data_IF_294275329795
#
_entry.id   IF_294275329795
#
_cell.length_a   1.000
_cell.length_b   1.000
_cell.length_c   1.000
_cell.angle_alpha   90.00
_cell.angle_beta   90.00
_cell.angle_gamma   90.00
#
_symmetry.space_group_name_H-M   'P 1'
#
loop_
_entity.id
_entity.type
_entity.pdbx_description
1 polymer ?
#
# COMPACT_ATOMS: atom_id res chain seq x y z
N UNK A 1 -7.93 -37.91 16.36
CA UNK A 1 -6.60 -37.25 17.10
C UNK A 1 -7.60 -35.74 18.32
N UNK A 2 -7.03 -35.66 19.21
CA UNK A 2 -8.18 -35.29 19.76
C UNK A 2 -7.28 -33.76 20.03
N UNK A 3 -7.85 -33.15 20.15
CA UNK A 3 -7.41 -31.18 20.20
C UNK A 3 -7.05 -30.81 21.19
N UNK A 4 -5.93 -31.47 22.03
CA UNK A 4 -5.87 -30.88 23.24
C UNK A 4 -5.61 -29.19 23.05
N UNK A 5 -6.77 -28.83 23.71
CA UNK A 5 -6.62 -26.90 23.67
C UNK A 5 -5.64 -26.96 24.72
N UNK A 6 -4.38 -25.86 24.10
CA UNK A 6 -3.11 -25.61 24.53
C UNK A 6 -3.85 -24.27 25.50
N UNK A 7 -5.20 -24.47 26.01
CA UNK A 7 -5.87 -23.38 27.35
C UNK A 7 -4.62 -23.81 28.49
N UNK A 8 -4.88 -25.03 28.80
CA UNK A 8 -3.94 -25.51 30.39
C UNK A 8 -2.73 -25.07 30.39
N UNK A 9 -2.05 -24.41 29.28
CA UNK A 9 -0.48 -23.99 29.44
C UNK A 9 0.36 -22.96 29.96
N UNK A 10 -1.05 -22.10 29.67
CA UNK A 10 -0.96 -20.27 29.83
C UNK A 10 -1.31 -19.61 31.13
N UNK A 11 -1.52 -21.23 31.70
CA UNK A 11 -2.29 -20.39 33.64
C UNK A 11 -3.53 -19.29 33.46
N UNK A 12 -4.14 -18.98 34.86
CA UNK A 12 -5.06 -18.04 34.75
C UNK A 12 -4.73 -16.54 33.62
N UNK A 13 -5.99 -16.36 33.82
CA UNK A 13 -5.77 -14.54 32.80
C UNK A 13 -5.34 -13.56 33.96
N UNK A 14 -4.28 -13.09 34.22
CA UNK A 14 -4.25 -12.21 35.27
C UNK A 14 -4.15 -10.47 34.75
N UNK A 15 -4.25 -9.91 33.65
CA UNK A 15 -4.09 -8.44 33.13
C UNK A 15 -5.40 -8.60 32.78
N UNK A 16 -5.89 -7.30 33.44
CA UNK A 16 -7.31 -6.72 33.27
C UNK A 16 -6.90 -5.11 32.53
N UNK A 17 -7.33 -5.51 31.24
CA UNK A 17 -7.22 -4.25 30.57
C UNK A 17 -9.00 -3.30 30.78
N UNK A 18 -8.56 -2.31 31.40
CA UNK A 18 -9.91 -1.58 31.70
C UNK A 18 -10.35 -0.47 30.68
N UNK A 19 -11.13 -0.06 29.86
CA UNK A 19 -11.23 0.95 29.69
C UNK A 19 -12.40 1.83 29.94
N UNK A 20 -12.21 3.53 30.16
CA UNK A 20 -13.43 4.17 30.46
C UNK A 20 -13.69 3.86 31.68
N UNK A 21 -13.40 2.97 32.64
CA UNK A 21 -13.50 2.89 33.73
C UNK A 21 -14.43 1.69 33.85
N UNK A 22 -15.22 1.34 32.95
CA UNK A 22 -16.36 -0.03 32.69
C UNK A 22 -16.14 -1.25 32.27
N UNK A 23 -15.30 -1.22 31.26
CA UNK A 23 -14.92 -2.42 30.42
C UNK A 23 -13.49 -3.01 30.59
N UNK A 24 -13.94 -4.53 31.06
CA UNK A 24 -12.38 -5.24 31.18
C UNK A 24 -12.28 -6.38 29.98
N UNK A 25 -11.47 -6.10 29.49
CA UNK A 25 -10.49 -7.12 28.72
C UNK A 25 -9.76 -8.01 29.33
N UNK A 26 -9.66 -9.26 29.22
CA UNK A 26 -8.58 -9.99 30.13
C UNK A 26 -7.49 -11.03 28.77
N UNK A 27 -6.00 -11.09 29.52
CA UNK A 27 -5.20 -11.22 29.04
C UNK A 27 -4.22 -11.75 30.25
N UNK A 28 -3.67 -12.95 29.34
CA UNK A 28 -2.41 -13.49 30.09
C UNK A 28 -1.04 -12.84 29.69
N UNK A 29 -0.09 -12.00 31.55
CA UNK A 29 1.05 -11.47 31.66
C UNK A 29 2.00 -11.83 30.45
N UNK A 30 1.92 -13.21 30.58
CA UNK A 30 2.96 -14.06 30.17
C UNK A 30 2.90 -13.72 28.46
N UNK A 31 1.56 -14.07 27.89
CA UNK A 31 1.82 -13.48 26.75
C UNK A 31 1.50 -12.23 25.90
N UNK A 32 1.89 -10.96 26.94
CA UNK A 32 2.24 -10.01 26.74
C UNK A 32 3.13 -10.18 26.48
N UNK A 33 4.06 -9.68 28.01
CA UNK A 33 5.37 -10.11 27.67
C UNK A 33 6.52 -10.30 26.64
N UNK A 34 5.75 -11.77 26.36
CA UNK A 34 6.15 -11.98 24.76
C UNK A 34 6.19 -11.29 23.49
N UNK A 35 5.46 -10.68 23.39
CA UNK A 35 4.67 -9.94 22.40
C UNK A 35 4.61 -7.94 22.34
N UNK A 36 4.68 -7.35 23.87
CA UNK A 36 4.51 -6.22 23.56
C UNK A 36 5.69 -5.88 24.66
N UNK A 37 6.77 -4.97 24.21
CA UNK A 37 8.03 -4.06 25.21
C UNK A 37 7.14 -3.73 26.61
N UNK A 38 6.09 -2.66 26.15
CA UNK A 38 4.80 -2.30 27.50
C UNK A 38 4.81 -3.06 28.69
N UNK A 39 4.57 -4.42 28.58
CA UNK A 39 4.35 -5.75 29.68
C UNK A 39 6.35 -6.52 29.58
N UNK A 40 7.32 -6.37 28.89
CA UNK A 40 8.54 -6.85 29.33
C UNK A 40 9.03 -7.22 30.29
N UNK A 41 9.19 -5.85 31.51
CA UNK A 41 10.23 -5.18 32.21
C UNK A 41 9.35 -5.84 33.75
N UNK A 42 7.85 -5.93 33.23
CA UNK A 42 6.84 -6.22 34.41
C UNK A 42 7.03 -7.37 35.42
N UNK A 43 6.50 -7.12 36.34
CA UNK A 43 6.97 -8.59 37.29
C UNK A 43 5.96 -9.48 37.33
N UNK A 44 5.89 -10.52 37.00
CA UNK A 44 4.91 -11.67 36.84
C UNK A 44 4.21 -11.98 38.06
N UNK A 45 3.79 -11.57 39.12
CA UNK A 45 2.78 -11.74 39.76
C UNK A 45 1.90 -12.65 39.88
N UNK A 46 2.32 -13.89 40.17
CA UNK A 46 1.77 -15.06 39.94
C UNK A 46 0.22 -15.28 40.35
N UNK A 47 0.18 -14.21 41.60
CA UNK A 47 -1.76 -14.44 42.22
C UNK A 47 -2.42 -13.11 42.00
N UNK A 48 -1.95 -11.66 41.78
CA UNK A 48 -2.06 -10.88 41.35
C UNK A 48 -3.00 -10.79 40.29
N UNK A 49 -3.84 -9.67 40.20
CA UNK A 49 -4.76 -9.70 39.02
C UNK A 49 -4.17 -7.40 38.75
N UNK A 50 -3.28 -8.15 37.82
CA UNK A 50 -2.77 -6.56 37.07
C UNK A 50 -3.86 -5.81 36.50
N UNK A 51 -4.30 -5.18 36.80
CA UNK A 51 -4.85 -3.88 36.39
C UNK A 51 -4.86 -2.43 35.62
N UNK A 52 -4.72 -2.64 34.27
CA UNK A 52 -4.14 -1.48 33.26
C UNK A 52 -5.26 -0.70 33.14
N UNK A 53 -5.45 0.77 33.21
CA UNK A 53 -6.42 1.71 32.93
C UNK A 53 -5.79 2.18 31.34
N UNK A 54 -6.28 2.16 30.35
CA UNK A 54 -6.13 2.72 29.21
C UNK A 54 -7.26 3.56 29.19
N UNK A 55 -6.64 5.09 29.69
CA UNK A 55 -7.02 5.99 29.54
C UNK A 55 -7.08 6.07 28.00
N UNK A 56 -8.02 6.23 27.18
CA UNK A 56 -8.34 6.79 25.99
C UNK A 56 -9.18 8.32 26.32
N UNK A 57 -8.14 9.14 26.14
CA UNK A 57 -9.20 10.65 26.03
C UNK A 57 -9.89 10.06 24.58
N UNK A 58 -11.19 10.70 23.97
CA UNK A 58 -12.22 10.63 23.54
C UNK A 58 -11.46 10.55 21.79
N UNK A 59 -11.01 9.61 21.64
CA UNK A 59 -9.53 9.07 21.02
C UNK A 59 -10.52 7.80 19.79
N UNK A 60 -8.90 7.70 19.12
CA UNK A 60 -9.14 6.14 18.03
C UNK A 60 -9.26 4.84 18.44
N UNK A 61 -9.03 4.98 20.08
CA UNK A 61 -8.59 3.90 20.29
C UNK A 61 -10.02 3.30 21.49
N UNK A 62 -10.75 2.27 20.78
CA UNK A 62 -11.72 1.78 21.38
C UNK A 62 -12.00 -0.06 21.52
N UNK A 63 -12.64 -0.62 22.53
CA UNK A 63 -12.25 -1.42 23.19
C UNK A 63 -12.14 -2.71 22.02
N UNK A 64 -12.82 -2.29 21.03
CA UNK A 64 -13.01 -3.30 19.41
C UNK A 64 -11.21 -3.15 18.61
N UNK A 65 -10.39 -2.41 19.04
CA UNK A 65 -9.07 -2.28 18.91
C UNK A 65 -8.58 -2.80 19.86
N UNK A 66 -8.46 -2.41 20.99
CA UNK A 66 -7.31 -3.66 21.47
C UNK A 66 -8.06 -5.00 21.58
N UNK A 67 -9.02 -5.67 21.50
CA UNK A 67 -9.43 -6.62 21.43
C UNK A 67 -9.10 -7.26 19.85
N UNK A 68 -9.20 -6.65 19.06
CA UNK A 68 -8.27 -7.18 17.64
C UNK A 68 -6.88 -7.26 17.88
N UNK A 69 -6.18 -6.15 18.80
CA UNK A 69 -4.96 -6.02 19.18
C UNK A 69 -4.34 -7.37 19.83
N UNK A 70 -5.38 -8.10 20.86
CA UNK A 70 -4.79 -9.20 21.75
C UNK A 70 -5.30 -10.40 20.62
N UNK A 71 -5.76 -10.64 19.73
CA UNK A 71 -6.19 -11.59 18.71
C UNK A 71 -5.07 -11.62 17.98
N UNK A 72 -4.27 -10.39 17.69
CA UNK A 72 -3.20 -10.64 16.67
C UNK A 72 -2.02 -11.17 17.51
N UNK A 73 -1.99 -10.85 18.70
CA UNK A 73 -0.92 -11.29 19.49
C UNK A 73 -1.24 -12.78 19.96
N UNK A 74 -2.56 -13.51 20.06
CA UNK A 74 -2.72 -14.64 20.42
C UNK A 74 -2.39 -15.67 19.60
N UNK A 75 -3.13 -15.10 18.28
CA UNK A 75 -2.84 -15.49 17.02
C UNK A 75 -1.33 -16.49 16.78
N UNK A 76 -0.36 -15.45 17.37
CA UNK A 76 1.05 -15.81 17.69
C UNK A 76 1.64 -17.22 18.44
N UNK A 77 0.66 -17.60 19.24
CA UNK A 77 0.45 -18.36 20.60
C UNK A 77 -0.39 -19.76 19.63
N UNK A 78 -1.36 -19.60 19.32
CA UNK A 78 -2.37 -20.03 19.50
C UNK A 78 -3.13 -20.12 17.71
N UNK A 79 -2.86 -20.94 16.99
CA UNK A 79 -2.56 -20.86 15.14
C UNK A 79 -4.13 -21.59 14.72
N UNK A 80 -5.12 -21.70 16.16
CA UNK A 80 -6.58 -21.67 15.76
C UNK A 80 -7.43 -20.72 15.37
N UNK A 81 -6.55 -19.65 16.54
CA UNK A 81 -7.21 -17.83 16.52
C UNK A 81 -6.44 -17.39 15.05
N UNK A 82 -7.61 -16.92 14.02
CA UNK A 82 -7.05 -16.04 12.84
C UNK A 82 -7.29 -14.46 13.42
N UNK A 83 -6.40 -14.04 13.51
CA UNK A 83 -6.34 -12.53 12.86
C UNK A 83 -7.64 -11.36 11.99
N UNK A 84 -8.78 -11.52 12.62
CA UNK A 84 -9.56 -10.54 12.11
C UNK A 84 -9.58 -9.15 11.90
N UNK A 85 -9.32 -8.50 10.87
CA UNK A 85 -9.32 -7.23 10.61
C UNK A 85 -10.25 -6.49 10.62
N UNK A 86 -10.83 -5.45 10.67
CA UNK A 86 -12.39 -4.42 10.64
C UNK A 86 -13.13 -4.94 10.05
N UNK A 87 -12.36 -4.52 8.48
CA UNK A 87 -12.83 -4.03 7.28
C UNK A 87 -11.62 -3.97 6.04
N UNK A 88 -12.19 -3.79 4.94
CA UNK A 88 -10.98 -3.84 4.08
C UNK A 88 -10.68 -2.40 3.30
N UNK A 89 -10.85 -1.28 4.42
CA UNK A 89 -10.57 0.05 4.55
C UNK A 89 -9.12 0.45 5.33
N UNK A 90 -8.08 0.51 4.63
CA UNK A 90 -6.91 0.75 5.43
C UNK A 90 -7.20 2.02 6.47
N UNK A 91 -7.99 2.81 6.29
CA UNK A 91 -8.54 3.67 7.62
C UNK A 91 -9.06 3.22 8.36
N UNK A 92 -9.87 2.25 8.67
CA UNK A 92 -10.31 1.83 9.74
C UNK A 92 -9.07 0.88 10.67
N UNK A 93 -8.06 0.52 9.95
CA UNK A 93 -6.84 -0.40 10.57
C UNK A 93 -5.98 0.18 11.10
N UNK A 94 -6.11 1.93 10.88
CA UNK A 94 -5.13 2.44 11.65
C UNK A 94 -4.99 2.58 13.10
N UNK A 95 -6.26 3.25 13.65
CA UNK A 95 -6.12 2.88 14.92
C UNK A 95 -5.65 1.64 15.75
N UNK A 96 -5.77 0.47 14.78
CA UNK A 96 -4.87 -0.97 15.23
C UNK A 96 -3.45 -0.57 15.65
N UNK A 97 -2.58 -0.28 13.88
CA UNK A 97 -1.43 0.42 13.73
C UNK A 97 -0.88 1.00 15.12
N UNK A 98 -1.62 2.25 15.38
CA UNK A 98 -0.98 3.10 16.14
C UNK A 98 -1.28 2.75 17.71
N UNK A 99 -2.09 1.70 17.84
CA UNK A 99 -2.19 1.17 19.02
C UNK A 99 -1.21 0.49 19.59
N UNK A 100 -1.21 -0.73 18.39
CA UNK A 100 -0.18 -1.56 18.85
C UNK A 100 1.30 -1.06 18.41
N UNK A 101 1.61 0.34 18.27
CA UNK A 101 3.05 0.90 17.99
C UNK A 101 3.16 1.54 19.91
N UNK A 102 2.02 1.90 19.71
CA UNK A 102 1.90 2.31 21.50
C UNK A 102 2.47 1.40 21.99
N UNK A 103 2.10 -0.01 22.21
CA UNK A 103 2.10 -0.91 23.35
C UNK A 103 3.22 -1.78 23.03
N UNK A 104 4.49 -0.85 21.94
CA UNK A 104 5.73 -1.62 21.85
C UNK A 104 5.40 -2.59 21.29
N UNK A 105 4.56 -3.31 19.87
CA UNK A 105 3.81 -4.39 19.47
C UNK A 105 5.48 -5.45 18.92
N UNK A 106 6.16 -6.15 18.88
CA UNK A 106 6.89 -6.78 18.33
C UNK A 106 7.13 -6.96 16.83
N UNK A 107 7.63 -6.95 16.09
CA UNK A 107 7.59 -6.78 14.25
C UNK A 107 7.05 -8.04 13.81
N UNK A 108 7.11 -9.47 14.67
CA UNK A 108 6.20 -10.62 14.37
C UNK A 108 5.11 -10.65 14.02
N UNK A 109 4.09 -9.38 15.58
CA UNK A 109 2.93 -9.35 15.38
C UNK A 109 2.68 -8.36 14.58
N UNK A 110 3.47 -7.41 14.24
CA UNK A 110 3.49 -6.58 13.29
C UNK A 110 3.59 -6.71 12.04
N UNK A 111 3.87 -7.11 11.47
CA UNK A 111 4.49 -8.06 10.38
C UNK A 111 2.86 -8.76 9.79
N UNK A 112 2.68 -9.30 10.92
CA UNK A 112 1.08 -10.29 10.62
C UNK A 112 -0.05 -9.70 10.52
N UNK A 113 -0.14 -8.44 11.19
CA UNK A 113 -1.21 -7.85 10.48
C UNK A 113 -1.06 -6.92 9.37
N UNK A 114 0.28 -6.63 8.71
CA UNK A 114 0.85 -6.31 7.25
C UNK A 114 0.37 -6.78 6.54
N UNK A 115 0.75 -8.28 6.49
CA UNK A 115 0.45 -9.10 5.91
C UNK A 115 -1.09 -9.19 5.57
N UNK A 116 -1.93 -9.44 7.11
CA UNK A 116 -3.38 -10.08 6.42
C UNK A 116 -4.19 -8.83 5.84
N UNK A 117 -3.43 -7.21 6.21
CA UNK A 117 -4.04 -6.53 5.79
C UNK A 117 -3.76 -6.22 4.04
N UNK A 118 -2.83 -6.61 2.87
CA UNK A 118 -2.16 -6.92 2.10
C UNK A 118 -2.73 -7.92 1.30
N UNK A 119 -3.29 -9.30 2.03
CA UNK A 119 -3.67 -10.57 1.79
C UNK A 119 -5.39 -10.05 1.34
N UNK A 120 -6.23 -8.91 1.65
CA UNK A 120 -7.12 -8.20 0.93
C UNK A 120 -7.47 -8.05 0.01
N UNK A 121 -8.02 -8.70 -1.12
CA UNK A 121 -7.83 -8.36 -2.44
C UNK A 121 -8.62 -6.99 -2.67
N UNK A 122 -9.53 -6.40 -2.02
CA UNK A 122 -10.27 -5.32 -1.99
C UNK A 122 -10.09 -4.04 -1.03
N UNK A 123 -8.70 -3.85 -1.09
CA UNK A 123 -7.95 -3.54 0.21
C UNK A 123 -8.31 -1.83 -0.30
N UNK A 124 -8.77 -1.40 0.50
CA UNK A 124 -8.93 0.94 -0.71
C UNK A 124 -8.59 1.39 0.85
N UNK A 125 -8.13 2.57 0.61
CA UNK A 125 -8.38 3.77 1.33
C UNK A 125 -9.27 5.18 0.99
N UNK A 126 -9.63 6.01 1.66
CA UNK A 126 -10.43 7.01 1.70
C UNK A 126 -9.60 8.13 1.60
N UNK A 127 -9.95 8.77 0.78
CA UNK A 127 -9.81 9.99 0.41
C UNK A 127 -10.61 11.29 1.05
N UNK A 128 -10.36 12.70 1.84
CA UNK A 128 -11.45 13.11 2.10
C UNK A 128 -11.35 14.40 1.14
N UNK A 129 -12.02 14.66 1.00
CA UNK A 129 -12.77 16.14 -0.18
C UNK A 129 -12.99 17.26 0.05
N UNK A 130 -12.73 17.70 1.26
CA UNK A 130 -12.87 18.83 1.92
C UNK A 130 -12.72 19.44 3.43
N UNK A 131 -13.80 19.95 4.01
CA UNK A 131 -14.33 20.44 5.16
C UNK A 131 -15.85 19.42 5.27
N UNK A 132 -16.09 19.45 6.85
CA UNK A 132 -17.07 18.88 6.91
C UNK A 132 -18.41 19.46 6.23
N UNK A 133 -19.46 18.63 5.78
CA UNK A 133 -20.43 18.80 4.97
C UNK A 133 -21.86 19.44 6.48
N UNK A 134 -22.61 20.28 6.29
CA UNK A 134 -23.81 20.76 7.34
C UNK A 134 -24.44 19.82 8.42
N UNK A 135 -23.81 18.80 7.70
CA UNK A 135 -24.17 17.32 8.95
C UNK A 135 -23.02 16.76 9.47
N UNK A 136 -21.75 17.69 9.60
CA UNK A 136 -20.80 17.01 10.43
C UNK A 136 -19.69 16.19 9.25
N UNK A 137 -20.38 15.48 8.64
CA UNK A 137 -20.23 14.31 7.74
C UNK A 137 -18.90 15.00 6.61
N UNK A 138 -17.72 14.53 6.32
CA UNK A 138 -16.66 15.21 5.36
C UNK A 138 -16.75 14.05 4.00
N UNK A 139 -17.36 14.51 3.00
CA UNK A 139 -17.16 14.16 1.72
C UNK A 139 -15.80 13.11 1.23
N UNK A 140 -16.17 11.66 1.13
CA UNK A 140 -14.98 11.06 1.02
C UNK A 140 -15.01 9.76 -0.40
N UNK A 141 -13.71 10.21 -1.14
CA UNK A 141 -13.64 9.32 -2.30
C UNK A 141 -12.51 7.87 -2.29
N UNK A 142 -13.63 6.36 -1.96
CA UNK A 142 -12.77 5.58 -1.80
C UNK A 142 -11.67 4.95 -2.86
N UNK A 143 -10.65 4.67 -2.59
CA UNK A 143 -9.40 3.71 -3.19
C UNK A 143 -9.02 3.22 -3.42
N UNK A 144 -9.33 2.27 -4.53
CA UNK A 144 -8.85 0.68 -3.86
C UNK A 144 -7.54 0.47 -4.58
N UNK A 145 -6.19 -0.23 -3.55
CA UNK A 145 -4.93 0.14 -3.76
C UNK A 145 -4.26 -0.63 -5.25
N UNK A 146 -5.27 -1.88 -5.31
CA UNK A 146 -4.69 -3.03 -6.14
C UNK A 146 -5.61 -2.85 -7.73
N UNK A 147 -4.49 -3.07 -8.89
CA UNK A 147 -4.98 -3.29 -9.75
C UNK A 147 -6.05 -1.65 -10.42
N UNK A 148 -5.90 -0.90 -9.98
CA UNK A 148 -6.67 0.23 -10.36
C UNK A 148 -6.11 1.24 -10.91
N UNK A 149 -6.30 1.80 -12.09
CA UNK A 149 -5.84 3.19 -12.47
C UNK A 149 -6.65 3.98 -12.38
N UNK A 150 -6.35 5.04 -11.95
CA UNK A 150 -7.40 6.11 -11.91
C UNK A 150 -7.20 7.19 -13.10
N UNK A 151 -8.19 8.27 -13.44
CA UNK A 151 -7.58 9.64 -14.08
C UNK A 151 -8.79 10.61 -14.15
N UNK A 152 -8.24 11.81 -13.92
CA UNK A 152 -9.39 12.85 -14.16
C UNK A 152 -9.10 13.33 -15.25
N UNK A 153 -10.58 13.36 -15.93
CA UNK A 153 -10.56 14.28 -17.12
C UNK A 153 -10.74 15.30 -17.04
N UNK A 154 -10.24 16.23 -18.22
CA UNK A 154 -10.09 17.35 -18.11
C UNK A 154 -11.87 18.18 -18.78
N UNK A 155 -11.67 19.53 -18.24
CA UNK A 155 -13.07 20.12 -18.26
C UNK A 155 -13.39 19.74 -19.71
N UNK A 156 -14.69 19.61 -20.31
CA UNK A 156 -15.24 19.49 -21.62
C UNK A 156 -14.55 17.99 -22.26
N UNK A 157 -13.77 17.13 -21.66
CA UNK A 157 -13.75 15.75 -22.67
C UNK A 157 -15.17 15.45 -22.09
N UNK A 158 -15.87 15.08 -22.50
CA UNK A 158 -17.27 14.07 -22.37
C UNK A 158 -16.94 13.08 -21.77
N UNK A 159 -17.54 13.39 -20.47
CA UNK A 159 -17.14 11.84 -18.97
C UNK A 159 -18.22 10.78 -19.45
N UNK A 160 -18.93 10.77 -21.02
CA UNK A 160 -19.36 9.50 -21.33
C UNK A 160 -18.47 8.70 -22.22
N UNK A 161 -17.32 9.04 -22.66
CA UNK A 161 -16.69 8.37 -23.49
C UNK A 161 -15.37 6.92 -22.64
N UNK A 162 -15.65 6.78 -21.34
CA UNK A 162 -14.70 5.41 -20.41
C UNK A 162 -15.69 4.86 -19.94
N UNK A 163 -17.10 4.54 -20.31
CA UNK A 163 -17.81 3.35 -19.93
C UNK A 163 -16.86 2.47 -19.06
N UNK A 164 -16.72 2.46 -17.70
CA UNK A 164 -16.44 1.00 -17.13
C UNK A 164 -16.23 0.33 -17.68
N UNK A 165 -15.13 -1.01 -17.63
CA UNK A 165 -15.38 -1.97 -17.74
C UNK A 165 -16.22 -2.95 -16.74
N UNK A 166 -16.70 -3.33 -17.88
CA UNK A 166 -18.12 -4.72 -17.04
C UNK A 166 -18.05 -4.97 -15.70
N UNK A 167 -18.71 -5.19 -14.67
CA UNK A 167 -18.36 -5.28 -13.07
C UNK A 167 -18.04 -7.33 -13.30
N UNK A 168 -18.15 -7.65 -14.14
CA UNK A 168 -17.03 -9.16 -14.24
C UNK A 168 -16.01 -9.18 -15.18
N UNK A 169 -15.13 -8.21 -15.31
CA UNK A 169 -13.70 -7.66 -15.59
C UNK A 169 -12.46 -7.78 -14.64
N UNK A 170 -11.65 -8.31 -14.38
CA UNK A 170 -10.80 -7.79 -13.47
C UNK A 170 -10.23 -6.48 -13.16
N UNK A 171 -10.70 -5.28 -14.23
CA UNK A 171 -9.84 -4.21 -14.19
C UNK A 171 -11.20 -2.86 -14.29
N UNK A 172 -11.52 -1.97 -13.42
CA UNK A 172 -11.65 -1.27 -13.58
C UNK A 172 -10.87 0.07 -13.92
N UNK A 173 -11.07 0.62 -15.24
CA UNK A 173 -10.13 1.65 -15.73
C UNK A 173 -11.16 2.30 -14.86
N UNK A 174 -11.37 3.27 -13.31
CA UNK A 174 -12.37 3.88 -12.75
C UNK A 174 -11.66 5.65 -13.27
N UNK A 175 -12.89 6.07 -14.01
CA UNK A 175 -13.23 7.37 -14.01
C UNK A 175 -13.63 7.97 -12.83
N UNK A 176 -12.77 8.94 -12.43
CA UNK A 176 -13.78 9.78 -10.54
C UNK A 176 -14.70 10.59 -11.52
N UNK A 177 -15.71 9.32 -11.23
CA UNK A 177 -17.27 10.37 -11.30
C UNK A 177 -17.18 11.68 -11.25
N UNK A 178 -18.28 12.26 -12.08
CA UNK A 178 -18.77 13.64 -12.11
C UNK A 178 -19.02 14.17 -10.79
N UNK A 179 -19.38 12.96 -9.77
CA UNK A 179 -19.81 13.63 -8.17
C UNK A 179 -18.73 13.81 -7.71
N UNK A 180 -17.86 13.05 -7.92
CA UNK A 180 -16.23 12.62 -6.96
C UNK A 180 -15.03 14.60 -7.63
N UNK A 181 -15.26 14.56 -9.24
CA UNK A 181 -15.02 15.81 -9.96
C UNK A 181 -15.77 17.56 -9.20
N UNK A 182 -16.99 16.86 -8.93
CA UNK A 182 -18.08 18.28 -8.49
C UNK A 182 -17.33 18.65 -7.00
N UNK A 183 -17.39 17.49 -6.48
CA UNK A 183 -16.99 17.82 -4.82
C UNK A 183 -15.54 18.09 -5.13
N UNK A 184 -14.34 17.25 -5.59
CA UNK A 184 -13.19 18.24 -6.19
C UNK A 184 -13.20 19.51 -6.50
N UNK A 185 -13.94 19.99 -7.47
CA UNK A 185 -13.90 21.00 -8.16
C UNK A 185 -14.84 22.22 -7.25
N UNK A 186 -16.02 21.66 -6.51
CA UNK A 186 -16.37 22.47 -5.33
C UNK A 186 -15.70 23.05 -4.35
N UNK A 187 -14.31 21.96 -3.58
CA UNK A 187 -13.99 22.96 -2.74
C UNK A 187 -12.81 23.25 -2.55
N UNK A 188 -12.05 23.49 -4.14
CA UNK A 188 -11.24 24.67 -4.61
C UNK A 188 -9.68 24.80 -3.64
N UNK A 189 -9.43 23.69 -2.88
CA UNK A 189 -7.92 24.14 -2.55
C UNK A 189 -7.09 23.10 -2.51
N UNK A 190 -7.09 22.55 -3.27
CA UNK A 190 -5.92 21.61 -4.10
C UNK A 190 -6.29 20.52 -5.20
N UNK A 191 -7.71 20.26 -5.27
CA UNK A 191 -7.93 19.19 -6.06
C UNK A 191 -7.63 18.04 -5.63
N UNK A 192 -8.43 16.91 -6.15
CA UNK A 192 -7.98 15.25 -5.79
C UNK A 192 -6.99 14.83 -5.56
N UNK A 193 -5.99 14.90 -6.77
CA UNK A 193 -4.49 14.76 -6.53
C UNK A 193 -3.35 15.00 -5.51
N UNK A 194 -3.71 16.32 -5.01
CA UNK A 194 -3.34 16.68 -4.05
C UNK A 194 -3.30 16.50 -2.48
N UNK A 195 -5.08 15.80 -2.58
CA UNK A 195 -5.33 15.00 -1.23
C UNK A 195 -5.54 13.86 -1.08
N UNK A 196 -5.71 13.14 -2.54
CA UNK A 196 -4.89 11.77 -2.46
C UNK A 196 -3.13 11.32 -2.38
N UNK A 197 -2.45 12.74 -2.75
CA UNK A 197 -0.87 12.57 -2.78
C UNK A 197 -0.67 12.73 -1.15
N UNK A 198 -1.58 13.12 -0.26
CA UNK A 198 -1.24 13.84 1.18
C UNK A 198 -1.73 12.38 2.07
N UNK A 199 -2.87 11.80 1.44
CA UNK A 199 -3.80 10.43 2.09
C UNK A 199 -2.68 9.12 2.07
N UNK A 200 -1.79 9.23 0.73
CA UNK A 200 -0.76 8.18 0.36
C UNK A 200 0.54 9.00 1.47
N UNK A 201 1.22 9.87 1.77
CA UNK A 201 1.82 10.47 2.24
C UNK A 201 1.55 9.85 3.90
N UNK A 202 0.66 10.08 4.05
CA UNK A 202 0.60 9.66 5.65
C UNK A 202 0.12 8.34 5.94
N UNK A 203 0.22 7.43 4.96
CA UNK A 203 -0.42 6.01 5.11
C UNK A 203 1.47 5.59 4.73
N UNK A 204 1.94 5.93 3.69
CA UNK A 204 3.69 5.50 3.41
C UNK A 204 4.24 5.79 5.02
N UNK A 205 3.71 7.15 5.59
CA UNK A 205 4.69 7.21 7.34
C UNK A 205 4.60 6.32 7.55
N UNK A 206 3.55 6.69 7.93
CA UNK A 206 3.01 5.66 9.22
C UNK A 206 4.01 3.81 9.05
N UNK A 207 3.31 3.65 7.70
CA UNK A 207 3.40 1.73 7.47
C UNK A 207 5.41 1.49 7.02
N UNK A 208 5.83 2.76 6.96
CA UNK A 208 7.46 2.79 6.76
C UNK A 208 8.28 2.79 8.48
N UNK A 209 7.27 4.09 9.38
CA UNK A 209 7.86 4.02 10.62
C UNK A 209 7.75 2.66 11.56
N UNK A 210 6.34 2.23 11.53
CA UNK A 210 5.86 0.33 11.73
C UNK A 210 6.55 -0.15 11.08
N UNK A 211 7.51 0.00 10.01
CA UNK A 211 8.47 -1.16 9.20
C UNK A 211 7.82 -2.55 8.33
N UNK A 212 6.27 -1.85 8.58
CA UNK A 212 5.54 -2.63 7.86
C UNK A 212 5.42 -3.10 5.98
N UNK A 213 6.80 -3.58 5.76
CA UNK A 213 7.11 -3.93 4.87
C UNK A 213 6.64 -4.34 3.25
N UNK A 214 5.36 -5.46 3.50
CA UNK A 214 4.64 -5.52 2.19
C UNK A 214 3.57 -4.68 2.16
N UNK A 215 3.02 -4.27 3.07
CA UNK A 215 2.18 -2.57 3.04
C UNK A 215 2.79 -1.36 2.20
N UNK A 216 3.98 -1.16 2.85
CA UNK A 216 4.95 -0.24 1.74
C UNK A 216 5.23 -0.67 0.46
N UNK A 217 5.36 -1.88 0.29
CA UNK A 217 5.41 -2.11 -0.98
C UNK A 217 4.04 -1.91 -2.09
N UNK A 218 3.29 -2.07 -1.19
CA UNK A 218 1.67 -2.06 -1.79
C UNK A 218 1.33 -0.93 -1.94
N UNK A 219 1.60 -0.04 -1.19
CA UNK A 219 1.35 1.63 -1.76
C UNK A 219 2.32 2.05 -2.70
N UNK A 220 3.77 1.90 -2.67
CA UNK A 220 4.96 2.37 -3.46
C UNK A 220 4.39 1.70 -5.08
N UNK A 221 4.23 0.13 -4.98
CA UNK A 221 3.00 -0.15 -6.34
C UNK A 221 2.12 0.59 -6.79
N UNK A 222 1.33 0.72 -5.91
CA UNK A 222 0.02 1.64 -6.30
C UNK A 222 0.02 3.44 -6.72
N UNK A 223 1.21 3.67 -6.00
CA UNK A 223 1.93 5.09 -6.73
C UNK A 223 2.61 4.90 -7.78
N UNK A 224 3.34 3.97 -8.35
CA UNK A 224 4.32 4.07 -9.79
C UNK A 224 2.88 3.43 -10.64
N UNK A 225 2.00 2.74 -10.41
CA UNK A 225 1.02 2.45 -11.32
C UNK A 225 -0.12 3.30 -11.49
N UNK A 226 -0.23 4.69 -10.93
CA UNK A 226 -0.80 5.78 -10.99
C UNK A 226 0.12 6.96 -11.46
N UNK A 227 1.28 6.43 -11.71
CA UNK A 227 2.50 7.66 -12.71
C UNK A 227 2.62 7.43 -13.75
N UNK A 228 1.24 7.86 -14.79
CA UNK A 228 1.34 7.83 -16.12
C UNK A 228 2.01 9.11 -17.16
N UNK A 229 3.43 8.15 -18.05
CA UNK A 229 4.14 9.15 -18.51
C UNK A 229 3.32 10.46 -19.16
N UNK A 230 2.00 10.45 -19.38
CA UNK A 230 1.08 11.19 -20.32
C UNK A 230 0.74 12.15 -19.12
N UNK A 231 1.31 12.86 -18.72
CA UNK A 231 1.08 13.98 -17.46
C UNK A 231 -0.18 14.52 -17.18
N UNK A 232 -1.32 14.49 -18.31
CA UNK A 232 -2.22 15.20 -18.69
C UNK A 232 -3.74 13.93 -18.25
N UNK A 233 -2.61 13.30 -17.80
CA UNK A 233 -4.09 11.62 -17.39
C UNK A 233 -2.98 11.69 -15.47
N UNK A 234 -2.54 11.71 -15.70
CA UNK A 234 -1.70 10.94 -13.98
C UNK A 234 -2.34 11.47 -12.77
N UNK A 235 -2.68 10.95 -12.13
CA UNK A 235 -3.18 11.47 -10.87
C UNK A 235 -2.08 11.46 -9.77
N UNK A 236 -0.87 11.29 -9.75
CA UNK A 236 -0.15 10.91 -8.78
C UNK A 236 1.33 11.51 -9.46
N UNK A 237 1.36 11.70 -10.71
CA UNK A 237 3.02 11.86 -11.12
C UNK A 237 2.89 13.56 -11.04
N UNK A 238 1.94 14.68 -11.28
CA UNK A 238 2.28 15.98 -10.97
C UNK A 238 2.39 16.40 -9.05
N UNK A 239 1.98 15.86 -8.40
CA UNK A 239 2.30 15.91 -7.35
C UNK A 239 2.71 14.88 -6.08
N UNK A 240 3.45 13.62 -6.88
CA UNK A 240 4.18 12.83 -6.57
C UNK A 240 5.46 13.25 -5.08
N UNK A 241 5.90 14.49 -5.26
CA UNK A 241 7.19 15.05 -4.49
C UNK A 241 5.86 15.43 -2.90
N UNK A 242 4.81 15.43 -3.05
CA UNK A 242 3.81 15.86 -1.92
C UNK A 242 3.46 13.74 -1.26
N UNK A 243 3.63 12.95 -2.21
CA UNK A 243 3.55 11.56 -1.59
C UNK A 243 4.75 11.01 -1.05
N UNK A 244 6.08 11.44 -1.81
CA UNK A 244 7.59 10.70 -1.40
C UNK A 244 7.97 11.80 -0.46
N UNK A 245 7.05 12.72 0.69
CA UNK A 245 8.13 13.61 1.30
C UNK A 245 9.24 13.22 1.89
N UNK A 246 10.03 14.22 2.62
CA UNK A 246 11.29 13.59 3.47
C UNK A 246 10.94 12.69 4.31
N UNK A 247 10.15 12.89 4.85
CA UNK A 247 9.59 11.96 5.81
C UNK A 247 9.66 10.28 5.98
N UNK A 248 8.49 10.73 4.63
CA UNK A 248 8.37 8.65 4.16
C UNK A 248 9.76 9.21 3.95
N UNK A 249 10.51 9.08 3.28
CA UNK A 249 11.98 8.43 2.51
C UNK A 249 12.69 8.08 3.99
N UNK A 250 12.69 8.84 5.06
CA UNK A 250 13.16 8.98 6.67
C UNK A 250 12.78 7.46 7.10
N UNK A 251 11.90 7.08 6.77
CA UNK A 251 11.06 6.19 7.70
C UNK A 251 11.11 4.79 6.62
N UNK A 252 11.37 5.14 5.48
CA UNK A 252 11.63 3.73 4.73
C UNK A 252 12.17 2.45 5.00
N UNK A 253 11.52 1.49 4.73
CA UNK A 253 12.11 0.50 4.66
C UNK A 253 13.82 0.13 3.90
N UNK A 254 14.40 0.25 4.59
CA UNK A 254 16.02 0.24 3.49
C UNK A 254 16.12 -1.24 2.85
N UNK A 255 15.57 -1.97 3.03
CA UNK A 255 15.50 -3.18 1.71
C UNK A 255 14.61 -2.79 0.50
N UNK A 256 13.57 -1.64 0.51
CA UNK A 256 12.63 -1.33 -0.32
C UNK A 256 13.38 0.33 -1.15
N UNK A 257 14.37 0.76 -0.37
CA UNK A 257 15.29 1.83 -1.03
C UNK A 257 16.60 1.47 -1.51
N UNK A 258 16.52 0.04 -1.14
CA UNK A 258 17.74 -0.86 -1.57
C UNK A 258 17.24 -1.88 -2.93
N UNK A 259 16.48 -1.78 -2.82
CA UNK A 259 15.58 -2.45 -3.89
C UNK A 259 15.38 -1.59 -5.20
N UNK A 260 15.13 0.23 -4.96
CA UNK A 260 15.09 1.22 -5.55
C UNK A 260 16.55 1.49 -6.61
N UNK A 261 17.77 1.45 -5.71
CA UNK A 261 18.58 1.73 -5.84
C UNK A 261 19.42 0.60 -6.53
N UNK A 262 19.18 -0.75 -6.12
CA UNK A 262 19.74 -1.73 -7.20
C UNK A 262 18.75 -1.91 -8.62
N UNK A 263 17.68 -1.87 -8.25
CA UNK A 263 16.99 -0.91 -10.01
C UNK A 263 17.72 -0.07 -10.51
N UNK A 264 17.78 1.02 -10.02
CA UNK A 264 18.38 1.80 -10.93
C UNK A 264 19.67 1.69 -11.25
N UNK A 265 20.29 1.12 -10.48
CA UNK A 265 21.90 1.09 -10.44
C UNK A 265 22.18 -0.23 -11.36
N UNK A 266 21.34 -1.35 -11.65
CA UNK A 266 21.32 -2.79 -12.34
C UNK A 266 20.60 -2.06 -13.75
N UNK A 267 19.79 -0.84 -13.88
CA UNK A 267 19.17 -0.18 -15.40
C UNK A 267 19.50 0.89 -15.92
N UNK A 268 20.45 1.39 -15.22
CA UNK A 268 21.34 3.02 -15.46
C UNK A 268 22.58 2.89 -16.16
N UNK A 269 22.72 1.43 -16.59
CA UNK A 269 24.22 1.28 -17.44
C UNK A 269 23.34 0.61 -18.85
N UNK A 270 22.76 1.45 -19.65
CA UNK A 270 22.82 1.49 -21.01
C UNK A 270 23.29 1.46 -21.64
N UNK A 271 23.83 0.73 -22.52
CA UNK A 271 24.10 1.11 -24.12
C UNK A 271 22.48 0.94 -24.66
N UNK A 272 22.06 2.51 -24.74
CA UNK A 272 20.77 3.13 -24.50
C UNK A 272 20.99 2.42 -26.98
N UNK A 273 20.11 1.33 -26.85
CA UNK A 273 19.88 1.22 -28.43
C UNK A 273 18.50 1.52 -28.75
N UNK A 274 18.90 2.83 -29.48
CA UNK A 274 17.59 3.26 -30.39
C UNK A 274 16.40 2.34 -31.46
N UNK A 275 15.28 2.13 -31.13
CA UNK A 275 14.92 1.44 -31.73
C UNK A 275 13.54 2.74 -32.82
N UNK A 276 13.51 1.73 -33.92
CA UNK A 276 12.58 2.53 -34.81
C UNK A 276 12.83 1.49 -35.98
N UNK A 277 10.62 1.28 -35.83
CA UNK A 277 10.37 0.17 -36.51
C UNK A 277 9.08 0.66 -37.11
N UNK A 278 8.30 0.33 -38.26
CA UNK A 278 7.10 0.94 -39.01
C UNK A 278 5.90 -0.13 -38.25
N UNK A 279 6.33 -1.21 -38.35
CA UNK A 279 4.98 -2.03 -37.41
C UNK A 279 6.09 -3.20 -36.46
N UNK A 280 5.40 -3.04 -35.26
CA UNK A 280 5.91 -4.59 -34.37
C UNK A 280 4.56 -4.65 -33.52
N UNK A 281 4.31 -5.95 -33.70
CA UNK A 281 3.41 -6.25 -32.63
C UNK A 281 3.72 -6.43 -31.36
N UNK A 282 2.94 -5.66 -30.51
CA UNK A 282 2.65 -5.74 -29.24
C UNK A 282 1.82 -6.68 -28.35
N UNK A 283 2.75 -7.36 -27.89
CA UNK A 283 1.88 -8.47 -27.05
C UNK A 283 1.40 -7.94 -25.30
N UNK A 284 0.24 -7.78 -25.02
CA UNK A 284 -0.42 -7.48 -23.81
C UNK A 284 0.09 -8.61 -22.53
N UNK A 285 1.04 -8.85 -22.18
CA UNK A 285 2.04 -9.83 -21.40
C UNK A 285 1.43 -9.33 -20.45
N UNK A 286 1.47 -8.36 -19.76
CA UNK A 286 0.98 -7.88 -18.00
C UNK A 286 -0.45 -7.36 -18.45
N UNK A 287 -0.89 -7.64 -16.91
CA UNK A 287 -2.59 -6.75 -16.42
C UNK A 287 -2.54 -5.32 -16.94
N UNK A 288 -1.35 -4.35 -16.15
CA UNK A 288 -1.35 -3.37 -16.44
C UNK A 288 -1.18 -2.73 -18.04
N UNK A 289 -0.06 -4.01 -18.65
CA UNK A 289 -0.48 -2.85 -20.13
C UNK A 289 -1.79 -3.36 -21.02
N UNK A 290 -2.50 -4.44 -20.65
CA UNK A 290 -3.94 -4.95 -21.03
C UNK A 290 -4.79 -3.66 -20.55
N UNK A 291 -4.67 -3.03 -19.31
CA UNK A 291 -5.68 -2.22 -19.02
C UNK A 291 -5.42 -1.02 -19.42
N UNK A 292 -4.21 -0.62 -19.73
CA UNK A 292 -3.25 0.74 -20.55
C UNK A 292 -4.41 0.96 -21.89
N UNK A 293 -4.21 0.01 -22.96
CA UNK A 293 -5.13 0.07 -23.96
C UNK A 293 -6.59 -0.85 -24.04
N UNK A 294 -7.37 -0.90 -22.70
CA UNK A 294 -8.53 -1.24 -22.95
C UNK A 294 -8.76 -2.43 -23.99
N UNK A 295 -7.50 -3.54 -23.78
CA UNK A 295 -7.64 -4.73 -24.18
C UNK A 295 -7.47 -6.43 -23.21
N UNK A 296 -7.94 -7.27 -23.43
CA UNK A 296 -7.42 -8.06 -22.69
C UNK A 296 -6.12 -8.83 -22.27
N UNK A 297 -5.74 -9.27 -21.57
CA UNK A 297 -4.37 -10.15 -21.36
C UNK A 297 -4.09 -10.99 -22.34
N UNK A 298 -2.94 -10.75 -23.36
CA UNK A 298 -2.82 -11.99 -24.41
C UNK A 298 -3.05 -11.55 -25.46
N UNK A 299 -3.87 -10.39 -25.51
CA UNK A 299 -3.79 -9.55 -27.25
C UNK A 299 -2.53 -8.96 -27.38
N UNK A 300 -2.55 -8.85 -28.88
CA UNK A 300 -1.45 -8.29 -29.58
C UNK A 300 -2.21 -7.08 -30.73
N UNK A 301 -1.46 -6.03 -30.86
CA UNK A 301 -1.52 -4.43 -30.95
C UNK A 301 -0.57 -4.56 -32.19
N UNK A 302 -0.57 -3.69 -33.05
CA UNK A 302 0.45 -3.49 -34.05
C UNK A 302 0.51 -2.00 -33.93
N UNK A 303 2.25 -2.10 -33.61
CA UNK A 303 2.45 -0.21 -33.40
C UNK A 303 3.71 0.35 -34.07
N UNK A 304 3.46 1.54 -34.61
CA UNK A 304 5.50 1.40 -35.23
C UNK A 304 5.57 2.91 -33.71
N UNK A 305 7.60 2.51 -33.57
CA UNK A 305 8.32 2.68 -32.75
C UNK A 305 9.22 3.95 -33.79
N UNK A 306 8.58 5.29 -32.93
CA UNK A 306 9.29 6.76 -33.04
C UNK A 306 10.01 7.48 -32.33
N UNK A 307 11.30 7.88 -32.69
CA UNK A 307 11.46 8.56 -31.54
C UNK A 307 10.65 9.72 -31.28
N UNK A 308 10.98 10.04 -29.95
CA UNK A 308 10.18 11.05 -28.96
C UNK A 308 11.37 12.45 -29.47
N UNK A 309 10.87 13.80 -30.06
CA UNK A 309 11.34 14.73 -29.51
C UNK A 309 11.66 15.89 -29.07
N UNK A 310 11.26 15.28 -27.79
CA UNK A 310 11.68 15.67 -26.49
C UNK A 310 12.70 15.75 -26.05
N UNK A 311 13.31 14.41 -25.72
CA UNK A 311 14.07 13.13 -25.51
C UNK A 311 15.03 12.11 -25.51
N UNK A 312 14.67 12.03 -27.00
CA UNK A 312 15.16 11.25 -28.15
C UNK A 312 14.94 9.54 -27.36
N UNK A 313 13.92 9.34 -26.50
CA UNK A 313 13.56 8.26 -25.86
C UNK A 313 12.70 7.13 -27.57
N UNK A 314 12.94 5.99 -27.31
CA UNK A 314 11.69 5.49 -28.11
C UNK A 314 10.17 5.54 -27.33
N UNK A 315 9.34 5.18 -28.91
CA UNK A 315 8.20 5.59 -28.04
C UNK A 315 7.03 5.07 -29.31
N UNK A 316 6.58 3.73 -28.44
CA UNK A 316 5.29 3.08 -29.62
C UNK A 316 4.36 4.14 -29.83
N UNK A 317 3.94 4.03 -30.89
CA UNK A 317 2.59 4.69 -31.40
C UNK A 317 1.61 3.92 -32.05
N UNK A 318 0.64 3.75 -31.41
CA UNK A 318 -0.44 2.98 -32.19
C UNK A 318 -1.71 3.81 -32.99
N UNK A 319 -2.11 3.00 -34.10
CA UNK A 319 -3.06 3.34 -35.19
C UNK A 319 -4.40 3.85 -34.82
N UNK A 320 -4.73 4.11 -33.14
CA UNK A 320 -5.66 4.91 -32.94
C UNK A 320 -5.73 5.56 -31.92
N UNK A 321 -5.79 6.66 -32.56
CA UNK A 321 -6.23 7.96 -31.45
C UNK A 321 -4.56 8.17 -30.63
N UNK A 322 -4.00 8.77 -30.37
CA UNK A 322 -3.00 9.59 -29.12
C UNK A 322 -2.76 8.49 -27.97
N UNK A 323 -1.92 7.80 -28.25
CA UNK A 323 -1.38 7.31 -26.96
C UNK A 323 -0.13 6.42 -27.49
N UNK A 324 0.70 8.07 -27.32
CA UNK A 324 2.30 6.83 -27.25
C UNK A 324 2.99 6.88 -25.82
N UNK A 325 3.72 5.68 -26.14
CA UNK A 325 4.03 5.31 -24.61
C UNK A 325 5.73 4.80 -24.62
N UNK A 326 6.24 5.44 -23.95
CA UNK A 326 7.79 5.52 -23.87
C UNK A 326 8.29 3.91 -23.86
N UNK A 327 8.70 3.42 -24.88
CA UNK A 327 9.32 1.90 -24.41
C UNK A 327 10.76 1.79 -24.52
N UNK A 328 11.42 0.75 -23.08
CA UNK A 328 12.87 1.20 -23.78
C UNK A 328 13.12 -0.49 -23.61
N UNK A 329 14.21 -0.98 -24.65
CA UNK A 329 14.88 -1.85 -24.74
C UNK A 329 16.50 -1.75 -24.03
N UNK A 330 16.44 -2.88 -23.45
CA UNK A 330 17.85 -2.89 -22.85
C UNK A 330 18.93 -3.99 -23.75
N UNK A 331 19.75 -3.53 -24.20
CA UNK A 331 21.10 -4.52 -24.89
C UNK A 331 21.81 -4.80 -24.26
N UNK A 332 22.18 -5.71 -23.81
CA UNK A 332 23.41 -6.06 -22.85
C UNK A 332 23.20 -5.86 -21.33
N UNK A 333 24.14 -5.92 -20.48
CA UNK A 333 24.01 -6.71 -19.05
C UNK A 333 24.72 -7.63 -18.73
N UNK A 334 25.15 -7.90 -17.57
CA UNK A 334 26.06 -9.12 -17.66
C UNK A 334 25.17 -10.32 -17.45
N UNK A 335 25.95 -11.47 -18.01
CA UNK A 335 25.68 -12.75 -18.29
C UNK A 335 24.62 -13.04 -17.27
N UNK A 336 23.81 -14.40 -17.50
CA UNK A 336 23.00 -14.74 -16.18
C UNK A 336 24.14 -15.11 -14.58
N UNK A 337 25.03 -15.68 -15.73
CA UNK A 337 26.29 -16.30 -14.33
C UNK A 337 26.74 -14.87 -13.48
N UNK A 338 27.58 -13.71 -14.18
CA UNK A 338 28.25 -12.70 -13.55
C UNK A 338 26.63 -11.98 -12.87
N UNK A 339 25.67 -11.95 -13.26
CA UNK A 339 24.46 -11.16 -12.88
C UNK A 339 24.59 -12.08 -11.61
N UNK A 340 24.22 -13.82 -11.44
CA UNK A 340 24.47 -14.21 -10.08
C UNK A 340 25.50 -13.84 -9.63
N UNK A 341 26.93 -13.89 -9.88
CA UNK A 341 27.82 -13.38 -9.03
C UNK A 341 27.66 -11.74 -8.30
N UNK A 342 27.34 -11.09 -9.05
CA UNK A 342 26.98 -9.73 -8.48
C UNK A 342 26.17 -9.36 -6.98
N UNK A 343 24.88 -10.08 -7.45
CA UNK A 343 24.01 -10.19 -6.40
C UNK A 343 24.23 -11.33 -5.30
N UNK A 344 25.36 -12.10 -5.61
CA UNK A 344 25.65 -12.42 -4.16
C UNK A 344 26.88 -11.80 -3.62
N UNK A 345 27.85 -11.01 -4.32
CA UNK A 345 28.45 -9.94 -3.79
C UNK A 345 28.38 -8.91 -3.26
N UNK A 346 27.39 -8.51 -3.65
CA UNK A 346 25.97 -7.24 -2.73
C UNK A 346 25.83 -8.05 -1.82
N UNK A 347 25.34 -8.58 -1.74
CA UNK A 347 24.15 -9.75 -0.40
C UNK A 347 25.04 -9.84 0.65
N UNK A 348 26.53 -10.65 0.08
CA UNK A 348 27.42 -10.76 1.27
C UNK A 348 27.95 -9.13 1.80
N UNK A 349 28.14 -8.12 0.94
CA UNK A 349 28.42 -6.70 1.39
C UNK A 349 27.51 -6.60 2.10
N UNK A 350 26.30 -6.98 2.36
CA UNK A 350 25.37 -6.19 3.50
C UNK A 350 24.87 -6.89 4.07
N UNK A 351 25.06 -8.35 4.23
CA UNK A 351 25.12 -9.26 5.74
C UNK A 351 26.37 -8.44 6.53
N UNK A 352 27.47 -8.55 6.36
CA UNK A 352 28.80 -8.08 7.08
C UNK A 352 28.41 -6.27 7.86
N UNK A 353 27.50 -5.76 7.17
CA UNK A 353 26.98 -3.94 7.68
C UNK A 353 26.13 -4.55 8.71
#
# INVERSE_FOLDING_TARGET
>A
MSKTSNSNLLGPKNVHLVFNGDEVLQAHSRVLQLFSSAFADRPTVAEDVQTWLIKAEPGPVTRAVVQQWLDAIYAQVDSSRSLRLPSSCLDDSLPLLIFAEAMGTTDVVMQSIGRALVEKSDLHMTVPMGPPSANGMVPVVSVNLRDTIYFVPKSGAAAGTLRGCHPNEPHVVMVLDVEAMTLAKAYDAGGFQALLAKALEACLHLCGRLKLRSLTRLLLDFLKLQCLPTMQFSVLLPTMSLALSPRVIDCMPRELLFEGFVRDALEHRRAQVDLTADKVDVLMASQGAATWFNLPVGSSQTASIEKSSVDGSSLLTFKRGVSALEVRAVLGGPLQQESKRLRTEIVEAAMQS
#
